data_IF_604007132176
#
_entry.id   IF_604007132176
#
_cell.length_a   1.000
_cell.length_b   1.000
_cell.length_c   1.000
_cell.angle_alpha   90.00
_cell.angle_beta   90.00
_cell.angle_gamma   90.00
#
_symmetry.space_group_name_H-M   'P 1'
#
loop_
_entity.id
_entity.type
_entity.pdbx_description
1 polymer ?
#
# COMPACT_ATOMS: atom_id res chain seq x y z
N UNK A 1 1.69 -16.20 -10.20
CA UNK A 1 2.02 -14.60 -9.74
C UNK A 1 3.88 -14.52 -8.89
N UNK A 2 4.57 -14.05 -9.82
CA UNK A 2 5.99 -13.67 -9.12
C UNK A 2 6.23 -11.88 -9.36
N UNK A 3 5.21 -11.65 -8.34
CA UNK A 3 5.36 -9.86 -8.34
C UNK A 3 6.14 -9.45 -7.03
N UNK A 4 7.39 -10.30 -6.88
CA UNK A 4 8.21 -9.53 -5.75
C UNK A 4 9.08 -8.22 -6.37
N UNK A 5 9.40 -7.21 -5.30
CA UNK A 5 11.12 -6.32 -6.24
C UNK A 5 12.17 -7.17 -5.83
N UNK A 6 13.34 -7.77 -6.83
CA UNK A 6 13.80 -8.31 -6.58
C UNK A 6 15.17 -7.56 -6.32
N UNK A 7 16.00 -7.87 -5.15
CA UNK A 7 17.92 -7.37 -5.03
C UNK A 7 18.62 -8.04 -5.96
N UNK A 8 19.93 -7.55 -6.05
CA UNK A 8 20.80 -8.14 -6.87
C UNK A 8 21.01 -9.61 -6.63
N UNK A 9 20.97 -9.71 -5.99
CA UNK A 9 21.52 -11.29 -5.78
C UNK A 9 20.40 -12.17 -6.02
N UNK A 10 18.99 -11.80 -6.58
CA UNK A 10 17.66 -12.83 -6.85
C UNK A 10 17.68 -12.91 -8.46
N UNK A 11 18.56 -11.55 -9.21
CA UNK A 11 18.85 -11.56 -10.70
C UNK A 11 19.25 -12.58 -11.14
N UNK A 12 20.20 -13.32 -10.11
CA UNK A 12 21.02 -14.06 -10.30
C UNK A 12 20.51 -15.08 -10.89
N UNK A 13 19.53 -16.15 -10.16
CA UNK A 13 19.06 -17.65 -10.58
C UNK A 13 17.57 -17.60 -10.82
N UNK A 14 16.88 -15.99 -10.63
CA UNK A 14 15.75 -15.61 -10.91
C UNK A 14 14.80 -16.30 -12.19
N UNK A 15 15.60 -16.31 -13.58
CA UNK A 15 15.39 -16.95 -14.66
C UNK A 15 15.72 -18.51 -15.30
N UNK A 16 16.64 -18.94 -14.13
CA UNK A 16 16.78 -20.87 -13.76
C UNK A 16 14.97 -21.09 -12.85
N UNK A 17 15.15 -19.85 -11.47
CA UNK A 17 13.97 -20.54 -10.96
C UNK A 17 12.84 -20.55 -11.39
N UNK A 18 12.42 -20.03 -12.02
CA UNK A 18 11.44 -19.37 -13.20
C UNK A 18 10.95 -20.61 -13.94
N UNK A 19 12.27 -21.08 -14.53
CA UNK A 19 11.89 -22.02 -15.91
C UNK A 19 11.19 -23.72 -15.59
N UNK A 20 10.95 -23.89 -14.85
CA UNK A 20 9.88 -24.60 -13.84
C UNK A 20 8.26 -24.49 -14.13
N UNK A 21 8.37 -23.04 -13.94
CA UNK A 21 7.18 -22.37 -13.97
C UNK A 21 6.47 -22.30 -15.16
N UNK A 22 7.54 -21.71 -16.61
CA UNK A 22 7.40 -21.54 -17.94
C UNK A 22 7.24 -22.70 -18.43
N UNK A 23 7.58 -23.92 -18.20
CA UNK A 23 7.59 -25.54 -18.61
C UNK A 23 5.95 -26.08 -18.32
N UNK A 24 4.92 -25.58 -16.96
CA UNK A 24 3.92 -25.81 -17.08
C UNK A 24 2.96 -24.79 -17.68
N UNK A 25 3.69 -24.07 -18.63
CA UNK A 25 2.47 -23.14 -19.89
C UNK A 25 1.64 -22.37 -19.04
N UNK A 26 1.72 -21.69 -18.21
CA UNK A 26 0.98 -20.44 -17.72
C UNK A 26 0.83 -19.48 -19.06
N UNK A 27 -0.88 -19.25 -18.71
CA UNK A 27 -1.29 -18.46 -20.04
C UNK A 27 -1.05 -16.78 -19.57
N UNK A 28 -0.23 -16.43 -18.79
CA UNK A 28 0.66 -15.42 -18.32
C UNK A 28 1.13 -15.59 -17.02
N UNK A 29 2.32 -14.21 -16.78
CA UNK A 29 2.79 -14.03 -15.47
C UNK A 29 2.62 -12.43 -14.88
N UNK A 30 2.02 -12.28 -13.69
CA UNK A 30 1.95 -11.43 -12.71
C UNK A 30 3.25 -10.90 -12.12
N UNK A 31 3.60 -9.66 -12.62
CA UNK A 31 4.82 -9.48 -12.39
C UNK A 31 5.03 -7.60 -12.04
N UNK A 32 5.80 -7.76 -11.09
CA UNK A 32 5.48 -6.09 -10.53
C UNK A 32 7.02 -5.30 -10.71
N UNK A 33 8.37 -6.13 -10.83
CA UNK A 33 9.86 -5.79 -11.00
C UNK A 33 9.89 -4.72 -12.30
N UNK A 34 10.23 -3.81 -12.81
CA UNK A 34 10.86 -3.75 -14.24
C UNK A 34 11.49 -4.44 -14.97
N UNK A 35 12.73 -4.42 -13.96
CA UNK A 35 13.80 -5.65 -14.56
C UNK A 35 13.93 -6.95 -14.58
N UNK A 36 12.92 -7.62 -14.14
CA UNK A 36 12.36 -8.78 -14.20
C UNK A 36 11.58 -9.07 -15.09
N UNK A 37 10.76 -8.17 -15.72
CA UNK A 37 9.83 -8.26 -16.61
C UNK A 37 10.17 -7.78 -17.91
N UNK A 38 11.79 -7.46 -17.90
CA UNK A 38 12.52 -6.98 -19.49
C UNK A 38 12.96 -8.37 -19.67
N UNK A 39 14.05 -8.95 -18.43
CA UNK A 39 14.21 -10.17 -18.40
C UNK A 39 13.85 -11.38 -19.16
N UNK A 40 12.27 -11.64 -18.69
CA UNK A 40 11.47 -12.74 -18.80
C UNK A 40 10.70 -12.31 -20.35
N UNK A 41 10.43 -11.14 -20.69
CA UNK A 41 10.36 -10.18 -22.01
C UNK A 41 11.01 -11.09 -22.98
N UNK A 42 12.38 -10.58 -22.69
CA UNK A 42 13.67 -10.68 -23.56
C UNK A 42 13.74 -12.84 -23.58
N UNK A 43 13.96 -13.68 -22.95
CA UNK A 43 13.59 -14.72 -22.95
C UNK A 43 12.93 -15.50 -22.95
N UNK A 44 11.50 -15.45 -22.96
CA UNK A 44 10.16 -15.76 -23.08
C UNK A 44 8.78 -14.52 -23.38
N UNK A 45 9.04 -14.25 -24.95
CA UNK A 45 8.38 -13.53 -25.48
C UNK A 45 7.15 -13.64 -25.88
N UNK A 46 6.65 -15.22 -26.14
CA UNK A 46 5.56 -15.41 -25.92
C UNK A 46 4.66 -15.80 -24.88
N UNK A 47 5.01 -15.33 -23.40
CA UNK A 47 4.24 -15.02 -22.16
C UNK A 47 3.79 -13.93 -22.05
N UNK A 48 2.63 -13.61 -21.90
CA UNK A 48 2.08 -12.47 -21.38
C UNK A 48 2.47 -12.07 -19.85
N UNK A 49 2.44 -10.58 -20.09
CA UNK A 49 2.60 -9.98 -18.66
C UNK A 49 1.70 -9.41 -18.38
N UNK A 50 1.05 -9.56 -17.12
CA UNK A 50 0.07 -8.82 -16.27
C UNK A 50 1.21 -7.81 -15.35
N UNK A 51 0.63 -6.73 -15.38
CA UNK A 51 1.46 -5.85 -14.74
C UNK A 51 0.49 -5.75 -13.00
N UNK A 52 1.49 -6.61 -12.27
CA UNK A 52 0.81 -6.59 -10.68
C UNK A 52 0.43 -4.93 -9.84
N UNK A 53 -0.63 -5.09 -9.82
CA UNK A 53 -1.06 -3.85 -8.36
C UNK A 53 0.04 -3.56 -7.33
N UNK A 54 1.01 -3.99 -7.59
CA UNK A 54 2.47 -3.61 -6.86
C UNK A 54 3.37 -2.85 -7.24
N UNK A 55 3.32 -2.49 -8.42
CA UNK A 55 3.75 -1.70 -9.63
C UNK A 55 3.28 0.11 -9.03
N UNK A 56 1.95 -0.07 -8.59
CA UNK A 56 1.33 1.36 -8.23
C UNK A 56 0.89 1.89 -9.64
N UNK A 57 0.47 1.30 -10.54
CA UNK A 57 -0.41 2.34 -11.74
C UNK A 57 -1.69 3.02 -10.74
N UNK A 58 -1.50 4.15 -11.09
CA UNK A 58 -2.39 4.73 -10.93
C UNK A 58 -3.07 6.41 -11.77
N UNK A 59 -2.82 6.10 -12.79
CA UNK A 59 -2.37 7.25 -14.04
C UNK A 59 -2.65 6.61 -15.79
N UNK A 60 -3.51 7.19 -16.28
CA UNK A 60 -3.20 6.68 -17.95
C UNK A 60 -1.99 7.13 -18.24
N UNK A 61 -1.08 8.00 -18.14
CA UNK A 61 0.72 7.92 -18.15
C UNK A 61 1.22 6.96 -18.22
N UNK A 62 1.05 6.24 -16.81
CA UNK A 62 2.12 5.14 -16.29
C UNK A 62 1.53 4.04 -17.27
N UNK A 63 0.20 3.30 -17.51
CA UNK A 63 -0.73 2.61 -18.29
C UNK A 63 0.16 2.81 -19.58
N UNK A 64 0.55 4.03 -20.49
CA UNK A 64 0.86 3.94 -21.86
C UNK A 64 2.54 3.69 -21.84
N UNK A 65 2.94 3.77 -20.60
CA UNK A 65 4.41 3.87 -20.14
C UNK A 65 4.77 1.97 -20.37
N UNK A 66 4.05 1.08 -19.59
CA UNK A 66 3.83 -0.34 -19.22
C UNK A 66 3.29 -0.86 -20.70
N UNK A 67 2.30 -0.36 -21.73
CA UNK A 67 2.12 -0.47 -22.58
C UNK A 67 2.90 -0.77 -24.13
N UNK A 68 4.12 0.62 -24.18
CA UNK A 68 4.87 1.03 -24.79
C UNK A 68 6.17 -0.24 -24.61
N UNK A 69 6.34 -0.88 -23.46
CA UNK A 69 7.26 -2.00 -22.93
C UNK A 69 6.53 -3.22 -23.06
N UNK A 70 5.44 -3.09 -23.51
CA UNK A 70 4.55 -4.35 -23.67
C UNK A 70 3.96 -5.07 -23.24
N UNK A 71 3.89 -4.60 -21.44
CA UNK A 71 2.40 -5.64 -21.04
C UNK A 71 1.24 -5.85 -21.39
N UNK A 72 0.95 -6.71 -21.31
CA UNK A 72 -0.39 -6.75 -22.12
C UNK A 72 -1.94 -6.42 -21.49
N UNK A 73 -1.66 -6.80 -19.51
CA UNK A 73 -2.59 -6.34 -19.18
C UNK A 73 -2.13 -5.73 -17.67
N UNK A 74 -2.94 -4.88 -17.47
CA UNK A 74 -2.88 -3.74 -16.28
C UNK A 74 -3.34 -4.04 -15.26
N UNK A 75 -2.52 -4.70 -13.74
CA UNK A 75 -3.93 -4.47 -12.29
C UNK A 75 -3.85 -3.28 -11.64
N UNK A 76 -4.63 -2.16 -11.90
CA UNK A 76 -4.74 -0.72 -11.24
C UNK A 76 -4.66 -0.59 -9.94
N UNK A 77 -4.12 -0.06 -9.63
CA UNK A 77 -4.13 0.28 -8.11
C UNK A 77 -5.71 0.56 -7.13
N UNK A 78 -5.68 -0.30 -6.33
CA UNK A 78 -6.90 0.26 -4.86
C UNK A 78 -7.37 1.71 -5.06
N UNK A 79 -6.15 2.54 -4.84
CA UNK A 79 -6.45 4.10 -4.43
C UNK A 79 -7.58 4.92 -6.18
N UNK A 80 -7.33 4.51 -6.68
CA UNK A 80 -7.95 4.85 -7.85
C UNK A 80 -9.78 5.06 -7.37
N UNK A 81 -10.29 6.22 -7.51
CA UNK A 81 -11.33 6.24 -8.15
C UNK A 81 -12.58 5.80 -9.26
N UNK A 82 -13.55 5.27 -9.03
CA UNK A 82 -14.16 4.98 -10.94
C UNK A 82 -14.25 5.82 -11.59
N UNK A 83 -13.97 7.44 -11.55
CA UNK A 83 -13.93 7.91 -12.46
C UNK A 83 -12.56 8.39 -12.91
N UNK A 84 -11.68 7.92 -11.91
CA UNK A 84 -9.89 7.78 -12.92
C UNK A 84 -9.77 6.81 -13.34
N UNK A 85 -10.70 5.58 -13.08
CA UNK A 85 -10.87 4.00 -13.94
C UNK A 85 -11.19 4.31 -15.00
N UNK A 86 -12.34 5.39 -15.44
CA UNK A 86 -13.07 5.65 -16.43
C UNK A 86 -12.35 6.32 -17.54
N UNK A 87 -11.76 7.20 -16.88
CA UNK A 87 -10.45 8.37 -17.83
C UNK A 87 -9.47 7.40 -18.63
N UNK A 88 -8.91 6.22 -17.38
CA UNK A 88 -7.88 5.81 -17.99
C UNK A 88 -8.40 5.06 -18.90
N UNK A 89 -9.34 4.02 -18.75
CA UNK A 89 -9.88 3.58 -20.09
C UNK A 89 -9.95 4.46 -21.09
N UNK A 90 -10.49 5.83 -21.45
CA UNK A 90 -10.38 6.46 -22.16
C UNK A 90 -9.44 6.81 -23.22
N UNK A 91 -8.32 6.98 -22.15
CA UNK A 91 -7.17 7.04 -22.28
C UNK A 91 -5.92 6.21 -23.23
N UNK A 92 -6.46 5.03 -22.72
CA UNK A 92 -6.39 3.70 -22.95
C UNK A 92 -6.70 2.61 -23.27
N UNK A 93 -7.56 2.45 -24.95
CA UNK A 93 -9.01 2.02 -25.15
C UNK A 93 -8.44 0.29 -25.49
N UNK A 94 -6.75 0.46 -25.82
CA UNK A 94 -6.63 -0.79 -26.05
C UNK A 94 -6.05 -1.83 -25.10
N UNK A 95 -5.58 -1.10 -24.32
CA UNK A 95 -4.60 -2.05 -23.16
C UNK A 95 -6.33 -2.69 -22.09
N UNK A 96 -5.94 -4.16 -21.82
CA UNK A 96 -6.63 -4.71 -21.05
C UNK A 96 -6.60 -3.99 -19.55
N UNK A 97 -7.54 -4.19 -18.69
CA UNK A 97 -7.50 -3.61 -17.13
C UNK A 97 -8.30 -4.58 -16.13
N UNK A 98 -7.60 -4.46 -15.08
CA UNK A 98 -8.28 -5.27 -13.94
C UNK A 98 -7.99 -4.75 -12.87
N UNK A 99 -9.30 -5.00 -12.17
CA UNK A 99 -9.28 -3.97 -10.75
C UNK A 99 -9.85 -4.76 -9.83
N UNK A 100 -9.33 -4.78 -8.29
CA UNK A 100 -9.75 -5.30 -7.64
C UNK A 100 -11.31 -5.21 -7.05
N UNK A 101 -12.52 -5.97 -6.72
CA UNK A 101 -13.70 -5.65 -6.25
C UNK A 101 -13.96 -6.10 -4.80
N UNK A 102 -13.29 -6.81 -4.37
CA UNK A 102 -13.04 -7.88 -2.52
C UNK A 102 -12.00 -7.93 -2.35
N UNK A 103 -11.81 -7.59 -1.23
CA UNK A 103 -10.83 -8.51 -0.62
C UNK A 103 -9.49 -7.56 0.53
N UNK A 104 -8.66 -7.52 0.76
CA UNK A 104 -8.19 -6.97 1.83
C UNK A 104 -7.42 -5.52 1.32
N UNK A 105 -7.68 -4.18 1.73
CA UNK A 105 -6.99 -3.24 1.59
C UNK A 105 -5.87 -2.96 2.41
N UNK A 106 -4.77 -2.51 1.61
CA UNK A 106 -3.73 -2.07 2.29
C UNK A 106 -3.68 -0.60 2.80
N UNK A 107 -2.87 -0.25 3.96
CA UNK A 107 -2.66 0.80 4.56
C UNK A 107 -1.76 2.05 3.90
N UNK A 108 -0.78 1.19 3.07
CA UNK A 108 0.29 1.83 2.80
C UNK A 108 -0.49 1.22 0.86
N UNK A 109 0.07 2.31 -0.32
CA UNK A 109 0.44 2.32 -1.43
C UNK A 109 1.00 0.80 -2.02
N UNK A 110 0.65 0.15 -2.91
CA UNK A 110 0.70 -1.06 -3.30
C UNK A 110 2.17 -1.41 -3.79
N UNK A 111 2.76 -2.18 -3.06
CA UNK A 111 4.43 -2.32 -3.33
C UNK A 111 4.85 -1.02 -2.64
N UNK A 112 4.50 -0.60 -1.49
CA UNK A 112 5.27 0.76 -0.75
C UNK A 112 4.97 0.17 0.63
N UNK A 113 4.62 -1.17 0.86
CA UNK A 113 4.30 -1.19 2.60
C UNK A 113 5.72 -1.51 3.21
N UNK A 114 6.25 -1.07 4.23
CA UNK A 114 7.43 -1.10 4.99
C UNK A 114 7.24 -1.75 6.66
N UNK A 115 5.71 -1.79 6.86
CA UNK A 115 5.35 -1.98 8.14
C UNK A 115 5.83 -3.17 9.13
N UNK A 116 5.27 -4.32 8.01
CA UNK A 116 5.16 -5.71 8.16
C UNK A 116 7.19 -6.15 8.15
N UNK A 117 8.16 -5.48 7.11
CA UNK A 117 9.08 -5.46 7.33
C UNK A 117 10.03 -4.66 8.70
N UNK A 118 9.54 -3.67 9.30
CA UNK A 118 9.92 -3.04 10.70
C UNK A 118 9.41 -3.62 11.85
N UNK A 119 8.09 -3.85 11.78
CA UNK A 119 7.70 -5.03 13.06
C UNK A 119 8.62 -6.59 12.88
N UNK A 120 8.28 -6.82 11.97
CA UNK A 120 8.70 -8.54 11.73
C UNK A 120 9.64 -9.03 10.79
N UNK A 121 10.51 -8.34 10.83
CA UNK A 121 11.93 -8.19 9.37
C UNK A 121 11.59 -9.19 8.43
N UNK A 122 9.80 -9.05 7.80
CA UNK A 122 8.80 -10.13 6.48
C UNK A 122 8.20 -8.72 5.79
N UNK A 123 9.18 -8.36 4.92
CA UNK A 123 9.39 -7.53 3.91
C UNK A 123 7.67 -7.93 3.13
N UNK A 124 7.13 -7.00 3.01
CA UNK A 124 5.79 -7.51 2.17
C UNK A 124 5.82 -7.42 0.93
N UNK A 125 6.79 -6.96 0.73
CA UNK A 125 7.17 -6.55 -0.81
C UNK A 125 7.84 -7.54 -1.83
N UNK A 126 8.40 -8.73 -0.81
CA UNK A 126 8.83 -10.07 -0.90
C UNK A 126 7.80 -10.95 -0.88
N UNK A 127 6.34 -11.00 -0.72
CA UNK A 127 5.56 -11.60 -0.78
C UNK A 127 5.02 -12.27 0.44
N UNK A 128 6.04 -11.54 1.95
CA UNK A 128 5.87 -12.14 3.25
C UNK A 128 5.38 -11.39 4.10
N UNK A 129 4.22 -10.40 3.66
CA UNK A 129 3.42 -9.67 4.16
C UNK A 129 2.77 -10.49 5.41
N UNK A 130 2.76 -9.83 6.94
CA UNK A 130 2.35 -10.59 8.34
C UNK A 130 0.99 -9.80 8.71
N UNK A 131 0.02 -8.44 8.04
CA UNK A 131 -0.94 -7.75 8.29
C UNK A 131 -0.70 -7.21 9.51
N UNK A 132 0.73 -6.76 9.72
CA UNK A 132 0.90 -5.74 11.05
C UNK A 132 -0.01 -4.68 11.36
N UNK A 133 -0.71 -3.75 10.04
CA UNK A 133 -1.46 -2.87 10.08
C UNK A 133 -3.07 -3.54 10.49
N UNK A 134 -2.63 -4.68 11.01
CA UNK A 134 -4.06 -5.03 11.51
C UNK A 134 -4.34 -5.96 12.73
N UNK A 135 -3.43 -5.65 13.12
CA UNK A 135 -2.90 -6.34 14.69
C UNK A 135 -3.75 -4.78 15.84
N UNK A 136 -4.04 -5.40 17.00
CA UNK A 136 -4.58 -4.71 18.06
C UNK A 136 -3.20 -3.46 18.88
N UNK A 137 -3.17 -2.85 18.42
CA UNK A 137 -1.92 -1.52 19.19
C UNK A 137 -2.71 -0.81 20.43
N UNK A 138 -2.06 -0.41 21.58
CA UNK A 138 -2.14 1.04 22.16
C UNK A 138 -1.26 1.61 22.55
N UNK A 139 -2.01 3.04 22.11
CA UNK A 139 -0.85 4.42 21.98
C UNK A 139 -0.94 5.02 23.86
N UNK A 140 0.60 5.23 24.00
CA UNK A 140 0.93 5.54 24.96
C UNK A 140 1.20 7.32 24.56
N UNK A 141 1.00 8.17 25.24
CA UNK A 141 1.80 9.72 25.14
C UNK A 141 3.19 9.74 25.47
N UNK A 142 4.00 10.44 24.65
CA UNK A 142 4.90 10.65 24.33
C UNK A 142 5.79 11.96 24.65
N UNK A 143 6.67 12.06 24.77
CA UNK A 143 7.45 13.32 24.63
C UNK A 143 9.26 12.96 23.85
N UNK A 144 9.77 13.95 23.20
CA UNK A 144 10.99 13.66 22.84
C UNK A 144 11.83 14.26 23.79
N UNK A 145 13.18 12.90 24.21
CA UNK A 145 13.68 13.74 25.31
C UNK A 145 14.91 14.65 24.51
N UNK A 146 15.40 15.46 25.41
CA UNK A 146 16.01 16.63 24.98
C UNK A 146 17.89 16.06 24.77
N UNK A 147 17.91 15.51 25.44
CA UNK A 147 19.60 14.64 25.08
C UNK A 147 19.79 13.41 24.34
N UNK A 148 18.65 12.96 24.22
CA UNK A 148 18.91 11.88 22.88
C UNK A 148 18.58 12.07 22.02
N UNK A 149 17.15 12.91 21.67
CA UNK A 149 15.82 13.05 20.49
C UNK A 149 15.16 11.78 20.19
N UNK A 150 15.15 10.73 21.15
CA UNK A 150 14.38 9.90 21.01
C UNK A 150 12.73 10.20 21.96
N UNK A 151 11.96 8.97 22.03
CA UNK A 151 10.20 9.76 21.63
C UNK A 151 10.77 8.42 23.53
N UNK A 152 10.63 8.86 24.35
CA UNK A 152 10.20 8.33 25.76
C UNK A 152 8.84 8.53 26.44
N UNK A 153 8.21 7.33 27.09
CA UNK A 153 6.94 7.36 27.51
C UNK A 153 6.54 8.69 28.62
N UNK A 154 6.07 9.68 28.53
CA UNK A 154 5.18 10.72 29.30
C UNK A 154 4.47 9.58 30.39
N UNK A 155 4.95 9.98 31.78
CA UNK A 155 4.29 9.57 32.86
C UNK A 155 2.87 10.75 32.56
N UNK A 156 1.49 9.39 32.76
CA UNK A 156 0.43 9.62 32.43
C UNK A 156 0.15 10.16 33.90
N UNK A 157 0.33 11.41 34.28
CA UNK A 157 -0.78 12.07 35.68
C UNK A 157 -2.18 12.26 34.96
N UNK A 158 -2.81 11.23 36.55
CA UNK A 158 -4.15 10.35 35.89
C UNK A 158 -5.38 11.67 36.02
N UNK A 159 -5.04 12.92 35.51
CA UNK A 159 -5.63 14.20 35.36
C UNK A 159 -6.07 14.43 33.70
N UNK A 160 -5.22 13.67 32.98
CA UNK A 160 -5.40 13.90 31.67
C UNK A 160 -6.48 13.39 30.82
N UNK A 161 -7.10 14.30 29.91
CA UNK A 161 -8.96 13.75 29.90
C UNK A 161 -8.77 14.18 28.75
N UNK A 162 -8.46 12.97 27.50
CA UNK A 162 -8.72 13.26 26.24
C UNK A 162 -9.69 13.89 25.51
N UNK A 163 -11.06 14.04 26.62
CA UNK A 163 -12.69 14.27 25.57
C UNK A 163 -12.46 16.21 25.54
N UNK A 164 -11.12 16.63 26.55
CA UNK A 164 -10.74 18.07 26.99
C UNK A 164 -9.98 18.53 25.86
N UNK A 165 -9.34 18.21 24.88
CA UNK A 165 -8.50 18.23 24.50
C UNK A 165 -8.70 18.33 22.71
N UNK A 166 -9.83 17.11 22.21
CA UNK A 166 -10.72 17.25 21.27
C UNK A 166 -11.45 18.43 21.32
N UNK A 167 -11.99 18.60 22.54
CA UNK A 167 -12.98 19.86 22.34
C UNK A 167 -12.58 21.45 21.85
N UNK A 168 -10.78 21.40 22.50
CA UNK A 168 -9.85 22.84 22.49
C UNK A 168 -9.54 22.96 21.29
N UNK A 169 -8.97 21.49 20.53
CA UNK A 169 -8.42 21.18 19.36
C UNK A 169 -9.45 21.95 17.95
N UNK A 170 -11.14 21.52 18.33
CA UNK A 170 -12.25 21.84 16.89
C UNK A 170 -12.24 23.66 17.00
N UNK A 171 -11.89 23.57 18.24
CA UNK A 171 -12.16 25.54 18.38
C UNK A 171 -10.94 26.08 18.08
N UNK A 172 -10.19 26.08 18.42
CA UNK A 172 -8.69 26.19 17.69
C UNK A 172 -8.75 26.19 16.23
N UNK A 173 -9.11 25.13 15.81
CA UNK A 173 -9.57 24.58 14.47
C UNK A 173 -10.62 25.66 13.39
N UNK A 174 -11.45 25.63 13.77
CA UNK A 174 -12.65 26.49 13.58
C UNK A 174 -11.82 27.59 12.96
N UNK A 175 -11.01 28.49 13.91
CA UNK A 175 -11.02 29.70 13.75
C UNK A 175 -9.26 30.10 12.84
N UNK A 176 -9.00 28.95 12.12
CA UNK A 176 -7.86 28.92 11.32
C UNK A 176 -8.65 28.54 9.78
N UNK A 177 -9.50 28.26 9.95
CA UNK A 177 -10.20 27.97 7.94
C UNK A 177 -9.43 27.54 7.31
N UNK A 178 -8.90 26.22 8.32
CA UNK A 178 -8.13 24.75 7.13
C UNK A 178 -8.71 23.80 7.62
N UNK A 179 -8.73 22.37 6.86
CA UNK A 179 -9.05 21.43 7.09
C UNK A 179 -8.71 20.86 8.31
N UNK A 180 -9.83 19.67 9.15
CA UNK A 180 -9.65 19.08 10.77
C UNK A 180 -8.33 18.53 10.17
N UNK A 181 -7.33 18.91 10.93
CA UNK A 181 -6.30 18.46 11.75
C UNK A 181 -6.60 17.79 12.95
N UNK A 182 -6.54 16.44 12.80
CA UNK A 182 -6.29 15.75 14.25
C UNK A 182 -5.73 16.49 15.28
N UNK A 183 -6.75 16.12 16.20
CA UNK A 183 -6.07 16.92 18.05
C UNK A 183 -4.47 16.42 18.75
N UNK A 184 -4.18 15.15 17.53
CA UNK A 184 -2.84 14.99 18.09
C UNK A 184 -1.94 15.19 16.60
N UNK A 185 -2.50 15.92 15.78
CA UNK A 185 -1.47 16.33 14.64
C UNK A 185 -0.27 17.32 15.78
N UNK A 186 1.28 17.23 15.42
CA UNK A 186 2.45 17.68 16.18
C UNK A 186 2.20 16.99 17.34
N UNK A 187 1.84 15.91 17.73
CA UNK A 187 2.58 15.23 19.48
C UNK A 187 2.90 13.95 19.03
N UNK A 188 4.40 13.46 19.65
CA UNK A 188 5.08 12.28 20.12
C UNK A 188 3.76 10.88 20.14
N UNK A 189 3.53 9.80 19.67
CA UNK A 189 2.56 8.90 20.59
C UNK A 189 3.93 7.28 20.33
N UNK A 190 3.57 6.59 21.38
CA UNK A 190 3.79 5.37 21.37
C UNK A 190 2.77 4.56 20.95
N UNK A 191 3.32 3.20 20.13
CA UNK A 191 2.50 2.37 20.00
C UNK A 191 3.11 1.12 20.09
N UNK A 192 2.64 0.22 21.49
CA UNK A 192 2.05 -1.24 21.83
C UNK A 192 1.24 -1.85 21.39
N UNK A 193 2.05 -2.91 21.11
CA UNK A 193 1.27 -4.14 20.42
C UNK A 193 0.63 -5.10 21.59
N UNK A 194 0.05 -5.29 21.70
CA UNK A 194 -0.59 -6.45 22.61
C UNK A 194 -0.02 -7.90 23.13
N UNK A 195 0.51 -8.66 21.95
CA UNK A 195 1.53 -9.48 22.36
C UNK A 195 3.12 -9.50 22.48
N UNK A 196 3.51 -8.16 22.20
CA UNK A 196 4.24 -7.52 22.60
C UNK A 196 4.85 -6.56 23.65
N UNK A 197 3.99 -6.73 24.88
CA UNK A 197 4.66 -5.70 26.05
C UNK A 197 6.00 -5.02 26.09
N UNK A 198 5.99 -3.66 26.01
CA UNK A 198 6.98 -3.06 26.35
C UNK A 198 7.77 -2.84 25.49
N UNK A 199 7.49 -3.86 24.35
CA UNK A 199 7.99 -3.11 23.11
C UNK A 199 7.63 -1.44 22.32
N UNK A 200 7.74 -0.41 22.76
CA UNK A 200 7.20 0.61 22.38
C UNK A 200 7.74 1.24 21.17
N UNK A 201 6.92 1.83 20.31
CA UNK A 201 6.86 2.12 18.62
C UNK A 201 6.48 3.63 18.61
N UNK A 202 7.27 4.25 17.59
CA UNK A 202 7.06 5.90 17.52
C UNK A 202 5.90 5.62 16.42
N UNK A 203 4.53 6.28 16.51
CA UNK A 203 3.89 6.98 15.71
C UNK A 203 4.15 8.26 15.71
N UNK A 204 3.92 8.77 14.23
CA UNK A 204 4.13 10.52 13.60
C UNK A 204 2.68 10.63 12.76
N UNK A 205 2.63 11.17 13.21
CA UNK A 205 0.66 11.93 12.40
C UNK A 205 1.41 13.38 11.71
N UNK A 206 1.30 13.59 10.17
CA UNK A 206 1.69 14.98 9.30
C UNK A 206 -0.25 15.03 8.74
N UNK A 207 0.37 16.01 8.17
CA UNK A 207 -0.38 16.94 7.38
C UNK A 207 -1.11 15.96 6.12
N UNK A 208 -0.45 15.10 6.02
CA UNK A 208 -0.82 13.88 5.16
C UNK A 208 -1.48 12.45 5.18
N UNK A 209 -1.62 12.56 6.67
CA UNK A 209 -2.73 11.56 7.61
C UNK A 209 -1.44 10.86 8.69
N UNK A 210 -2.44 9.91 9.18
CA UNK A 210 -1.94 8.99 10.28
C UNK A 210 -1.43 7.49 9.99
N UNK A 211 0.34 7.19 9.89
CA UNK A 211 0.54 6.52 9.20
C UNK A 211 0.15 4.80 10.18
N UNK A 212 -0.67 4.43 10.86
CA UNK A 212 -0.82 3.35 11.16
C UNK A 212 -2.09 3.10 11.79
N UNK A 213 -2.89 2.49 10.98
CA UNK A 213 -4.50 2.39 10.77
C UNK A 213 -4.81 0.58 10.96
N UNK A 214 -6.13 1.14 10.86
CA UNK A 214 -7.15 -0.28 10.83
C UNK A 214 -7.51 -0.43 9.05
N UNK A 215 -6.64 -0.66 8.51
CA UNK A 215 -7.27 -1.07 7.24
C UNK A 215 -8.54 -2.03 7.22
N UNK A 216 -9.89 -1.05 6.12
CA UNK A 216 -11.00 -2.07 6.04
C UNK A 216 -10.92 -2.81 4.55
N UNK A 217 -11.36 -3.82 4.62
CA UNK A 217 -11.41 -5.01 3.61
C UNK A 217 -12.22 -4.12 2.20
N UNK A 218 -11.32 -3.91 1.41
CA UNK A 218 -12.60 -3.63 -0.27
C UNK A 218 -13.64 -4.35 -0.22
N UNK A 219 -15.03 -3.77 -0.20
CA UNK A 219 -15.95 -4.39 -0.71
C UNK A 219 -17.11 -3.32 -1.64
N UNK A 220 -16.37 -3.59 -2.96
CA UNK A 220 -16.57 -3.16 -4.40
C UNK A 220 -17.54 -3.57 -5.03
N UNK A 221 -18.02 -4.35 -4.41
CA UNK A 221 -19.14 -5.76 -5.41
C UNK A 221 -20.76 -4.50 -5.74
N UNK A 222 -21.14 -3.79 -5.57
CA UNK A 222 -22.14 -2.98 -5.32
C UNK A 222 -21.73 -1.65 -7.22
N UNK A 223 -20.29 -1.63 -6.95
CA UNK A 223 -20.00 -0.80 -8.29
C UNK A 223 -19.61 -2.13 -9.12
N UNK A 224 -19.70 -3.42 -9.38
CA UNK A 224 -19.41 -4.09 -10.66
C UNK A 224 -20.17 -3.52 -11.74
N UNK A 225 -20.99 -3.52 -11.72
CA UNK A 225 -21.92 -2.97 -12.94
C UNK A 225 -21.53 -1.86 -13.62
N UNK A 226 -20.95 -0.61 -12.67
CA UNK A 226 -20.26 0.62 -13.20
C UNK A 226 -18.97 -0.04 -13.89
N UNK A 227 -18.10 -0.97 -13.35
CA UNK A 227 -16.92 -0.94 -13.86
C UNK A 227 -16.86 -2.04 -15.23
N UNK A 228 -17.88 -2.83 -15.35
CA UNK A 228 -18.75 -3.06 -16.63
C UNK A 228 -18.79 -2.42 -17.96
N UNK A 229 -19.37 -1.08 -17.40
CA UNK A 229 -19.87 -0.42 -18.30
C UNK A 229 -18.49 0.97 -18.32
N UNK A 230 -17.76 0.24 -17.83
CA UNK A 230 -16.63 1.93 -18.03
C UNK A 230 -15.85 0.71 -19.21
N UNK A 231 -16.07 -0.63 -19.23
CA UNK A 231 -15.18 -1.77 -19.79
C UNK A 231 -14.08 -2.16 -19.14
N UNK A 232 -13.83 -2.23 -17.92
CA UNK A 232 -13.04 -3.17 -17.01
C UNK A 232 -12.88 -4.18 -17.61
N UNK A 233 -11.80 -5.03 -17.72
CA UNK A 233 -11.42 -6.55 -18.69
C UNK A 233 -11.57 -7.44 -17.30
N UNK A 234 -11.07 -7.19 -16.52
CA UNK A 234 -11.53 -8.08 -15.07
C UNK A 234 -11.50 -7.65 -13.90
N UNK A 235 -12.41 -8.56 -13.43
CA UNK A 235 -12.71 -7.78 -11.82
C UNK A 235 -11.86 -9.06 -10.35
#
# INVERSE_FOLDING_TARGET
>A
TSNLIAHNDKLRTYLRDLQPVIDLRPDALIMADAGLIMQVREKWPHIPIHLSVQANTTNWAAVKFWQSVGVARIILSRELSLAEVEQIRQECPDMELEVFVHGALCIAYSGRCLLSGYYNRRDPNQGTCTNACRWSYATQPAAESTDTGEAVPLALDTAFSFANEAAQAEQAFAACGGAPRHPAADRVYLLEEKERPGQLMPILEDEHGTYIMNSKDLRAVEHVARLVQIGVDSL
#
